data_IF_772158553186
#
_entry.id   IF_772158553186
#
_cell.length_a   1.000
_cell.length_b   1.000
_cell.length_c   1.000
_cell.angle_alpha   90.00
_cell.angle_beta   90.00
_cell.angle_gamma   90.00
#
_symmetry.space_group_name_H-M   'P 1'
#
loop_
_entity.id
_entity.type
_entity.pdbx_description
1 polymer ?
#
# COMPACT_ATOMS: atom_id res chain seq x y z
N UNK A 1 1.42 -15.04 -4.52
CA UNK A 1 0.84 -15.17 -5.84
C UNK A 1 0.16 -14.18 -6.00
N UNK A 2 -0.63 -13.57 -6.99
CA UNK A 2 -1.33 -12.20 -7.19
C UNK A 2 -2.09 -12.32 -8.68
N UNK A 3 -3.41 -12.52 -8.37
CA UNK A 3 -4.45 -12.74 -9.56
C UNK A 3 -5.23 -11.61 -9.77
N UNK A 4 -5.43 -10.43 -11.23
CA UNK A 4 -5.93 -9.44 -10.97
C UNK A 4 -6.90 -9.56 -12.67
N UNK A 5 -8.31 -8.81 -12.74
CA UNK A 5 -8.35 -9.10 -13.53
C UNK A 5 -9.07 -7.41 -14.11
N UNK A 6 -8.87 -6.77 -15.15
CA UNK A 6 -9.25 -5.26 -15.89
C UNK A 6 -10.90 -5.30 -16.05
N UNK A 7 -11.28 -6.46 -16.67
CA UNK A 7 -12.80 -6.94 -16.99
C UNK A 7 -12.78 -8.62 -17.23
N UNK A 8 -13.86 -8.56 -17.44
CA UNK A 8 -14.36 -10.07 -17.58
C UNK A 8 -13.46 -11.27 -19.26
N UNK A 9 -12.70 -10.52 -19.60
CA UNK A 9 -11.79 -11.04 -20.56
C UNK A 9 -10.39 -10.97 -20.10
N UNK A 10 -9.99 -9.74 -19.74
CA UNK A 10 -8.13 -9.30 -19.61
C UNK A 10 -7.78 -9.81 -17.91
N UNK A 11 -7.02 -10.44 -17.56
CA UNK A 11 -6.38 -10.44 -16.74
C UNK A 11 -5.13 -11.08 -16.36
N UNK A 12 -4.62 -10.55 -15.22
CA UNK A 12 -3.06 -11.17 -14.63
C UNK A 12 -2.84 -12.05 -14.11
N UNK A 13 -1.84 -12.73 -13.94
CA UNK A 13 -1.76 -13.50 -12.71
C UNK A 13 -0.07 -13.76 -12.82
N UNK A 14 0.29 -13.35 -11.51
CA UNK A 14 2.02 -13.45 -10.71
C UNK A 14 2.25 -14.62 -10.36
N UNK A 15 2.71 -15.91 -10.16
CA UNK A 15 3.37 -16.74 -9.97
C UNK A 15 4.83 -16.60 -9.58
N UNK A 16 4.59 -16.91 -7.70
CA UNK A 16 6.27 -16.86 -7.25
C UNK A 16 6.83 -18.79 -7.91
N UNK A 17 7.61 -18.93 -8.88
CA UNK A 17 8.04 -20.02 -8.79
C UNK A 17 9.19 -21.12 -7.68
N UNK A 18 9.43 -20.13 -6.17
CA UNK A 18 10.10 -20.23 -5.90
C UNK A 18 11.80 -20.27 -5.56
N UNK A 19 12.18 -20.29 -4.90
CA UNK A 19 13.61 -19.70 -4.71
C UNK A 19 15.00 -20.45 -4.97
N UNK A 20 15.90 -20.90 -5.96
CA UNK A 20 17.24 -21.21 -5.87
C UNK A 20 18.73 -20.61 -5.94
N UNK A 21 19.30 -20.54 -5.31
CA UNK A 21 20.65 -19.90 -4.59
C UNK A 21 20.81 -18.62 -5.40
N UNK A 22 19.56 -17.80 -4.44
CA UNK A 22 19.79 -16.54 -4.41
C UNK A 22 18.75 -15.35 -5.88
N UNK A 23 18.21 -16.49 -6.36
CA UNK A 23 17.06 -16.04 -7.43
C UNK A 23 16.15 -16.10 -6.93
N UNK A 24 15.00 -15.40 -7.21
CA UNK A 24 13.28 -15.43 -7.13
C UNK A 24 13.09 -15.55 -8.36
N UNK A 25 12.51 -16.66 -8.62
CA UNK A 25 11.87 -16.98 -10.42
C UNK A 25 10.93 -16.05 -10.33
N UNK A 26 9.95 -15.41 -10.71
CA UNK A 26 9.03 -15.31 -11.40
C UNK A 26 8.16 -15.07 -12.42
N UNK A 27 7.21 -15.71 -12.39
CA UNK A 27 6.16 -15.74 -13.74
C UNK A 27 5.18 -14.82 -13.85
N UNK A 28 4.83 -13.81 -14.54
CA UNK A 28 3.81 -13.41 -15.09
C UNK A 28 3.25 -13.61 -16.01
N UNK A 29 1.73 -13.83 -16.18
CA UNK A 29 0.40 -14.22 -17.28
C UNK A 29 -0.13 -13.51 -17.73
N UNK A 30 -0.68 -13.14 -18.76
CA UNK A 30 -1.74 -12.92 -19.04
C UNK A 30 -2.66 -13.38 -19.86
N UNK A 31 -4.33 -13.51 -19.27
CA UNK A 31 -5.00 -13.90 -20.14
C UNK A 31 -5.88 -12.57 -20.91
N UNK A 32 -6.41 -12.97 -21.93
CA UNK A 32 -7.34 -12.23 -22.98
C UNK A 32 -8.69 -12.81 -23.69
N UNK A 33 -8.98 -13.74 -22.79
CA UNK A 33 -10.08 -14.79 -23.06
C UNK A 33 -10.99 -15.45 -21.96
N UNK A 34 -10.77 -14.41 -20.94
CA UNK A 34 -11.54 -14.79 -19.72
C UNK A 34 -10.67 -15.85 -18.62
N UNK A 35 -9.38 -16.28 -18.67
CA UNK A 35 -8.80 -17.08 -18.04
C UNK A 35 -8.72 -18.47 -18.98
N UNK A 36 -9.02 -18.76 -19.77
CA UNK A 36 -9.49 -20.15 -20.62
C UNK A 36 -8.06 -20.33 -21.29
N UNK A 37 -7.03 -19.25 -21.31
CA UNK A 37 -5.74 -19.62 -21.80
C UNK A 37 -4.98 -18.35 -21.61
N UNK A 38 -3.43 -18.56 -20.88
CA UNK A 38 -2.28 -17.90 -20.10
C UNK A 38 -0.97 -18.11 -21.34
N UNK A 39 -0.79 -16.74 -21.53
CA UNK A 39 0.29 -16.77 -22.32
C UNK A 39 1.44 -16.35 -20.85
N UNK A 40 2.86 -16.32 -21.35
CA UNK A 40 3.70 -15.77 -20.18
C UNK A 40 4.24 -14.66 -20.78
N UNK A 41 4.22 -13.43 -19.81
CA UNK A 41 5.47 -12.33 -20.00
C UNK A 41 5.90 -12.24 -18.98
N UNK A 42 7.13 -11.42 -19.62
CA UNK A 42 8.22 -10.46 -18.09
C UNK A 42 7.51 -9.78 -17.18
N UNK A 43 8.00 -10.44 -15.72
CA UNK A 43 7.81 -10.05 -14.85
C UNK A 43 8.91 -9.42 -13.53
N UNK A 44 8.70 -7.92 -13.26
CA UNK A 44 9.95 -7.38 -12.69
C UNK A 44 10.65 -8.56 -11.36
N UNK A 45 9.64 -8.62 -10.17
CA UNK A 45 9.38 -9.48 -9.63
C UNK A 45 8.25 -10.17 -8.91
N UNK A 46 8.39 -10.89 -7.67
CA UNK A 46 6.94 -11.30 -6.81
C UNK A 46 6.47 -9.85 -6.08
N UNK A 47 5.90 -9.54 -6.64
CA UNK A 47 4.87 -7.60 -5.74
C UNK A 47 3.44 -8.01 -6.61
N UNK A 48 2.84 -7.43 -6.01
CA UNK A 48 1.26 -6.88 -6.64
C UNK A 48 1.12 -6.21 -7.62
N UNK A 49 -0.11 -6.89 -8.47
CA UNK A 49 -0.20 -5.85 -9.74
C UNK A 49 -1.30 -5.37 -9.61
N UNK A 50 -1.30 -4.36 -10.46
CA UNK A 50 -2.80 -3.58 -11.20
C UNK A 50 -2.21 -3.31 -12.39
N UNK A 51 -3.41 -3.01 -13.39
CA UNK A 51 -3.71 -2.70 -14.69
C UNK A 51 -4.80 -1.53 -14.38
N UNK A 52 -4.50 -0.25 -15.02
CA UNK A 52 -5.41 0.48 -14.66
C UNK A 52 -6.75 0.40 -16.57
N UNK A 53 -5.67 0.02 -17.53
CA UNK A 53 -5.90 -0.24 -18.86
C UNK A 53 -5.19 -1.51 -19.47
N UNK A 54 -5.67 -1.76 -21.16
CA UNK A 54 -5.06 -2.97 -21.12
C UNK A 54 -3.64 -2.73 -21.40
N UNK A 55 -3.01 -2.12 -21.70
CA UNK A 55 -1.54 -1.34 -21.96
C UNK A 55 -0.60 -0.71 -20.40
N UNK A 56 -1.62 0.06 -19.79
CA UNK A 56 -0.87 0.87 -18.18
C UNK A 56 -1.30 -0.18 -17.16
N UNK A 57 -0.03 -0.05 -16.62
CA UNK A 57 0.14 -1.52 -15.36
C UNK A 57 1.24 -1.40 -14.59
N UNK A 58 1.09 -1.07 -13.24
CA UNK A 58 2.22 -0.96 -12.07
C UNK A 58 2.18 -2.04 -11.40
N UNK A 59 3.31 -2.49 -10.61
CA UNK A 59 3.63 -3.13 -9.37
C UNK A 59 4.68 -2.57 -8.52
N UNK A 60 4.38 -2.67 -7.50
CA UNK A 60 5.20 -2.40 -6.05
C UNK A 60 5.62 -3.53 -5.05
N UNK A 61 6.96 -3.36 -4.88
CA UNK A 61 7.28 -4.17 -3.77
C UNK A 61 9.38 -4.59 -4.20
N UNK A 62 9.33 -5.68 -3.81
CA UNK A 62 10.54 -6.40 -3.72
C UNK A 62 10.78 -5.92 -2.39
N UNK A 63 11.44 -7.27 -1.76
CA UNK A 63 12.10 -7.16 -0.52
C UNK A 63 13.35 -5.71 -0.70
N UNK A 64 14.28 -6.47 0.10
CA UNK A 64 15.71 -5.27 0.55
C UNK A 64 16.30 -5.29 -1.02
N UNK A 65 16.50 -4.59 -1.48
CA UNK A 65 17.76 -4.63 -2.24
C UNK A 65 17.74 -3.86 -3.32
N UNK A 66 18.46 -4.01 -4.48
CA UNK A 66 18.60 -3.02 -5.78
C UNK A 66 17.31 -3.30 -6.79
N UNK A 67 16.13 -4.19 -6.65
CA UNK A 67 15.11 -4.47 -7.25
C UNK A 67 13.56 -4.07 -6.48
N UNK A 68 13.80 -3.25 -5.13
CA UNK A 68 12.86 -2.86 -4.43
C UNK A 68 12.40 -1.31 -5.29
N UNK A 69 11.20 -1.55 -5.12
CA UNK A 69 10.89 0.08 -5.75
C UNK A 69 9.72 -0.43 -6.44
N UNK A 70 9.27 1.00 -7.29
CA UNK A 70 7.71 1.05 -8.09
C UNK A 70 8.25 0.87 -9.63
N UNK A 71 7.23 -0.23 -10.02
CA UNK A 71 7.41 -0.35 -11.55
C UNK A 71 6.17 0.03 -12.65
N UNK A 72 6.40 0.54 -13.46
CA UNK A 72 5.38 0.23 -14.78
C UNK A 72 5.73 0.11 -16.14
N UNK A 73 4.52 -0.41 -16.46
CA UNK A 73 4.63 -0.89 -18.18
C UNK A 73 3.25 -0.41 -18.86
N UNK A 74 4.07 0.39 -19.92
CA UNK A 74 3.03 0.92 -20.85
C UNK A 74 2.22 -0.13 -22.36
N UNK A 75 2.94 -0.83 -22.15
CA UNK A 75 2.39 -1.72 -23.37
C UNK A 75 2.14 -3.52 -22.86
N UNK A 76 1.17 -3.38 -21.83
CA UNK A 76 0.69 -4.54 -21.64
C UNK A 76 1.12 -5.86 -20.84
N UNK A 77 2.33 -4.64 -19.96
CA UNK A 77 3.01 -5.62 -19.40
C UNK A 77 4.68 -6.70 -20.18
N UNK A 78 4.76 -6.07 -21.02
CA UNK A 78 5.53 -6.70 -21.92
C UNK A 78 6.83 -6.39 -21.97
N UNK A 79 7.00 -4.79 -21.25
CA UNK A 79 8.47 -4.25 -20.70
C UNK A 79 7.87 -3.68 -19.13
N UNK A 80 8.59 -3.70 -18.59
CA UNK A 80 8.64 -3.06 -17.15
C UNK A 80 9.40 -2.42 -17.07
N UNK A 81 9.41 -1.21 -16.42
CA UNK A 81 10.36 0.05 -16.08
C UNK A 81 10.88 0.29 -14.91
N UNK A 82 11.61 0.42 -13.96
CA UNK A 82 11.26 1.25 -12.45
C UNK A 82 10.71 2.35 -12.99
N UNK A 83 9.92 3.39 -11.91
CA UNK A 83 9.22 4.55 -12.28
C UNK A 83 10.52 5.96 -11.46
N UNK A 84 10.22 6.25 -12.29
CA UNK A 84 11.40 7.68 -11.84
C UNK A 84 10.59 8.68 -11.31
N UNK A 85 10.75 8.12 -9.75
CA UNK A 85 9.96 8.46 -8.61
C UNK A 85 11.09 9.46 -7.83
N UNK A 86 11.00 10.78 -7.93
CA UNK A 86 11.95 12.10 -7.13
C UNK A 86 11.94 11.21 -5.30
N UNK A 87 13.77 11.20 -4.74
CA UNK A 87 13.72 10.87 -3.63
C UNK A 87 12.79 11.83 -2.54
N UNK A 88 12.06 11.49 -1.52
CA UNK A 88 11.62 12.31 -0.62
C UNK A 88 12.73 12.29 0.83
N UNK A 89 14.16 11.96 0.65
CA UNK A 89 14.60 12.02 1.36
C UNK A 89 14.36 10.20 2.03
N UNK A 90 15.83 10.00 3.21
CA UNK A 90 15.45 8.40 3.89
C UNK A 90 16.64 7.85 3.43
N UNK A 91 16.81 6.85 3.67
CA UNK A 91 17.74 5.72 2.97
C UNK A 91 16.90 4.69 1.92
N UNK A 92 15.73 4.63 2.06
CA UNK A 92 14.91 4.33 0.99
C UNK A 92 13.26 4.36 1.33
N UNK A 93 12.62 3.78 -0.01
CA UNK A 93 11.17 4.18 0.22
C UNK A 93 10.38 3.29 -0.13
N UNK A 94 9.20 2.55 0.08
CA UNK A 94 8.29 1.80 0.09
C UNK A 94 7.09 2.30 -0.95
N UNK A 95 6.51 1.41 -1.57
CA UNK A 95 5.13 1.92 -2.33
C UNK A 95 4.04 1.34 -2.11
N UNK A 96 3.20 1.84 -1.83
CA UNK A 96 1.18 0.57 -2.25
C UNK A 96 1.23 1.09 -4.01
N UNK A 97 -0.13 -0.23 -3.81
CA UNK A 97 -0.50 0.37 -5.50
C UNK A 97 -0.67 1.59 -5.82
N UNK A 98 -0.41 1.99 -6.92
CA UNK A 98 -1.54 3.35 -7.15
C UNK A 98 -2.74 3.53 -7.57
N UNK A 99 -3.36 4.37 -6.52
CA UNK A 99 -4.95 4.28 -6.75
C UNK A 99 -5.29 5.43 -8.18
N UNK A 100 -6.03 4.95 -9.13
CA UNK A 100 -6.51 6.16 -10.20
C UNK A 100 -7.77 6.16 -10.45
N UNK A 101 -8.02 7.64 -10.40
CA UNK A 101 -9.67 8.16 -10.75
C UNK A 101 -10.00 8.40 -11.77
N UNK A 102 -9.04 8.28 -13.01
CA UNK A 102 -9.39 7.84 -14.02
C UNK A 102 -8.28 7.18 -15.08
N UNK A 103 -8.14 7.10 -16.27
CA UNK A 103 -6.76 6.08 -16.82
C UNK A 103 -5.70 7.40 -16.74
N UNK A 104 -5.61 8.66 -16.94
CA UNK A 104 -4.92 9.49 -16.41
C UNK A 104 -4.21 10.23 -15.26
N UNK A 105 -5.24 10.62 -14.26
CA UNK A 105 -4.79 11.02 -12.85
C UNK A 105 -4.75 9.43 -11.86
N UNK A 106 -3.57 9.54 -11.04
CA UNK A 106 -3.17 8.60 -9.94
C UNK A 106 -2.85 9.26 -9.11
N UNK A 107 -2.67 8.93 -8.03
CA UNK A 107 -1.72 8.71 -6.60
C UNK A 107 -1.23 7.66 -6.24
N UNK A 108 0.03 7.35 -5.70
CA UNK A 108 1.26 6.45 -5.56
C UNK A 108 1.48 7.07 -4.03
N UNK A 109 0.86 6.39 -3.27
CA UNK A 109 1.30 6.12 -1.99
C UNK A 109 2.52 5.52 -1.07
N UNK A 110 3.68 5.78 -0.53
CA UNK A 110 4.76 5.39 -0.19
C UNK A 110 4.61 5.79 1.21
N UNK A 111 5.88 5.15 2.10
CA UNK A 111 6.61 5.80 3.33
C UNK A 111 8.17 5.47 3.08
N UNK A 112 9.05 6.16 3.72
CA UNK A 112 10.45 6.93 3.67
C UNK A 112 11.04 5.95 4.66
N UNK A 113 11.49 5.06 4.75
CA UNK A 113 12.34 4.55 5.85
C UNK A 113 13.66 5.47 6.11
N UNK A 114 14.09 5.79 7.92
CA UNK A 114 15.04 5.90 7.57
C UNK A 114 16.22 5.20 7.95
N UNK A 115 17.73 5.50 8.34
CA UNK A 115 18.94 4.20 8.51
C UNK A 115 18.46 3.20 9.42
N UNK A 116 17.91 3.54 10.71
CA UNK A 116 17.43 2.13 11.40
C UNK A 116 16.65 1.06 10.78
N UNK A 117 15.94 1.42 9.61
CA UNK A 117 15.03 1.04 9.30
C UNK A 117 13.53 1.45 9.47
N UNK A 118 13.35 2.58 10.42
CA UNK A 118 12.23 3.13 10.75
C UNK A 118 11.55 4.01 10.21
N UNK A 119 10.06 3.93 9.91
CA UNK A 119 9.07 5.10 9.16
C UNK A 119 9.18 6.62 9.25
N UNK A 120 10.13 7.07 8.51
CA UNK A 120 9.90 8.70 8.85
C UNK A 120 8.96 9.40 8.19
N UNK A 121 8.53 8.87 7.79
CA UNK A 121 7.34 9.92 6.36
C UNK A 121 6.08 9.06 5.88
N UNK A 122 5.12 9.32 5.95
CA UNK A 122 4.66 8.89 4.90
C UNK A 122 4.24 9.94 4.01
N UNK A 123 4.95 9.43 2.29
CA UNK A 123 4.83 10.68 1.23
C UNK A 123 3.89 10.29 -0.23
N UNK A 124 2.72 10.73 -0.65
CA UNK A 124 2.27 10.74 -2.02
C UNK A 124 2.88 11.63 -3.06
N UNK A 125 2.85 10.80 -3.96
CA UNK A 125 2.85 11.58 -5.29
C UNK A 125 1.73 11.39 -6.45
N UNK A 126 1.75 12.26 -7.16
CA UNK A 126 0.54 12.74 -8.25
C UNK A 126 1.00 12.37 -9.10
N UNK A 127 -0.24 11.89 -10.41
CA UNK A 127 0.36 11.38 -12.05
C UNK A 127 -0.89 12.26 -12.48
N UNK A 128 -0.93 12.81 -14.02
CA UNK A 128 -1.97 13.32 -14.66
C UNK A 128 -1.51 13.16 -16.06
N UNK A 129 -0.83 12.11 -16.22
CA UNK A 129 -0.48 11.71 -17.52
C UNK A 129 -0.10 9.89 -17.47
N UNK A 130 -1.39 9.37 -16.87
CA UNK A 130 -1.13 8.02 -16.76
C UNK A 130 -0.22 7.36 -16.15
N UNK A 131 0.54 7.86 -15.13
CA UNK A 131 1.65 7.08 -14.26
C UNK A 131 3.14 7.31 -15.35
N UNK A 132 3.26 8.14 -16.28
CA UNK A 132 4.47 8.01 -17.11
C UNK A 132 5.43 9.03 -16.19
N UNK A 133 4.99 10.13 -15.57
CA UNK A 133 5.28 11.03 -14.55
C UNK A 133 4.68 11.17 -13.38
N UNK A 134 5.30 11.01 -12.22
CA UNK A 134 5.17 11.08 -10.84
C UNK A 134 5.74 12.58 -10.16
N UNK A 135 4.95 13.29 -9.59
CA UNK A 135 5.67 14.10 -8.88
C UNK A 135 5.31 14.64 -7.68
N UNK A 136 6.18 14.47 -6.28
CA UNK A 136 5.81 14.78 -5.03
C UNK A 136 4.57 15.49 -4.89
N UNK A 137 3.71 15.38 -4.15
CA UNK A 137 2.52 16.25 -3.78
C UNK A 137 2.29 16.68 -2.29
N UNK A 138 2.82 15.59 -1.26
CA UNK A 138 2.66 15.50 0.07
C UNK A 138 4.03 14.79 0.81
N UNK A 139 4.53 15.09 1.81
CA UNK A 139 5.62 14.64 2.93
C UNK A 139 4.59 14.77 4.08
N UNK A 140 4.09 13.51 5.16
CA UNK A 140 3.82 13.65 6.42
C UNK A 140 4.19 12.99 6.97
N UNK A 141 5.33 14.06 7.89
CA UNK A 141 6.09 13.40 8.88
C UNK A 141 5.63 12.43 9.80
N UNK A 142 6.43 11.76 10.31
CA UNK A 142 6.04 10.38 11.81
C UNK A 142 6.19 11.44 12.51
N UNK A 143 5.16 11.75 13.94
CA UNK A 143 5.08 12.88 14.61
C UNK A 143 6.05 11.99 15.73
N UNK A 144 6.09 10.89 15.76
CA UNK A 144 7.29 9.81 16.42
C UNK A 144 8.24 8.96 15.93
N UNK A 145 9.41 9.28 16.03
CA UNK A 145 10.42 8.68 15.56
C UNK A 145 10.73 7.14 16.00
N UNK A 146 10.19 7.09 16.88
CA UNK A 146 10.09 5.10 17.70
C UNK A 146 9.32 4.71 17.46
N UNK A 147 8.36 5.23 16.09
CA UNK A 147 7.07 4.25 16.24
C UNK A 147 6.90 3.99 14.75
N UNK A 148 6.27 3.20 14.06
CA UNK A 148 5.89 3.21 12.24
C UNK A 148 5.24 4.29 12.03
N UNK A 149 4.73 4.46 10.76
CA UNK A 149 3.77 5.08 9.99
C UNK A 149 3.85 4.34 8.81
N UNK A 150 3.04 4.42 8.30
CA UNK A 150 2.35 4.13 6.92
C UNK A 150 1.61 4.50 6.05
N UNK A 151 1.19 4.75 4.93
CA UNK A 151 -0.18 4.93 4.03
C UNK A 151 -1.26 4.41 4.67
N UNK A 152 -2.51 5.28 4.84
CA UNK A 152 -3.82 4.74 5.46
C UNK A 152 -4.83 4.71 4.48
N UNK A 153 -4.22 4.68 2.53
CA UNK A 153 -4.89 4.23 1.93
C UNK A 153 -5.49 5.68 1.31
N UNK A 154 -5.83 5.81 -0.26
CA UNK A 154 -6.26 6.82 -1.18
C UNK A 154 -7.57 6.89 -1.36
N UNK A 155 -8.39 7.38 -0.81
CA UNK A 155 -9.83 6.84 -1.25
C UNK A 155 -10.31 7.55 -3.09
N UNK A 156 -9.36 8.88 -3.08
CA UNK A 156 -9.75 9.08 -4.46
C UNK A 156 -8.74 10.32 -4.96
N UNK A 157 -8.76 11.11 -5.60
CA UNK A 157 -7.55 12.55 -6.38
C UNK A 157 -7.51 13.50 -5.38
N UNK A 158 -8.54 13.56 -3.97
CA UNK A 158 -8.29 14.59 -2.71
C UNK A 158 -8.21 13.81 -1.62
N UNK A 159 -8.97 12.44 -1.46
CA UNK A 159 -9.07 12.11 0.06
C UNK A 159 -7.64 11.20 -0.09
N UNK A 160 -6.56 11.10 1.15
CA UNK A 160 -5.95 10.54 1.35
C UNK A 160 -5.24 10.64 2.84
N UNK A 161 -5.29 8.99 3.05
CA UNK A 161 -5.12 8.94 4.99
C UNK A 161 -3.42 8.80 4.88
N UNK A 162 -2.93 8.83 6.03
CA UNK A 162 -1.49 8.49 6.60
C UNK A 162 -1.75 7.92 7.62
N UNK A 163 -1.06 6.76 8.65
CA UNK A 163 -1.62 5.66 9.49
C UNK A 163 -0.57 5.78 10.42
N UNK A 164 -0.46 6.14 11.37
CA UNK A 164 0.42 6.71 13.05
C UNK A 164 0.66 5.63 13.58
N UNK A 165 1.65 4.51 14.19
CA UNK A 165 1.53 4.22 14.77
C UNK A 165 1.99 4.84 16.67
N UNK A 166 0.95 4.48 17.96
CA UNK A 166 1.39 4.85 18.93
C UNK A 166 1.59 3.69 20.05
N UNK A 167 2.56 4.05 20.84
CA UNK A 167 2.57 3.37 22.22
C UNK A 167 1.35 3.80 23.18
N UNK A 168 0.50 3.23 23.64
CA UNK A 168 -0.64 3.48 24.76
C UNK A 168 0.28 3.81 26.11
N UNK A 169 -0.60 4.47 26.71
CA UNK A 169 -0.13 5.20 28.34
C UNK A 169 -0.44 3.58 28.82
N UNK A 170 -0.65 2.81 28.85
CA UNK A 170 -0.82 1.09 29.42
C UNK A 170 0.44 0.72 28.87
N UNK A 171 1.52 0.24 29.18
CA UNK A 171 2.64 -0.11 28.77
C UNK A 171 2.08 -1.65 28.55
N UNK A 172 2.59 -1.62 27.38
CA UNK A 172 1.82 -3.07 26.32
C UNK A 172 0.25 -2.62 25.63
N UNK A 173 0.01 -1.52 25.10
CA UNK A 173 -1.06 -1.76 23.78
C UNK A 173 -0.51 -0.74 22.65
N UNK A 174 -0.73 -0.93 21.71
CA UNK A 174 -0.57 -0.11 20.44
C UNK A 174 -1.36 0.56 19.78
N UNK A 175 -1.75 1.87 19.69
CA UNK A 175 -2.82 2.20 18.79
C UNK A 175 -2.18 3.07 17.75
N UNK A 176 -3.36 2.75 16.76
CA UNK A 176 -3.29 3.92 15.45
C UNK A 176 -4.25 4.57 15.65
N UNK A 177 -3.51 6.22 14.64
CA UNK A 177 -4.20 7.77 14.50
C UNK A 177 -4.09 7.43 13.19
N UNK A 178 -5.12 8.21 12.78
CA UNK A 178 -4.83 8.68 11.12
C UNK A 178 -4.59 10.20 10.97
N UNK A 179 -4.28 10.36 10.16
CA UNK A 179 -4.46 11.72 9.22
C UNK A 179 -4.59 11.42 8.35
N UNK A 180 -5.75 12.42 7.79
CA UNK A 180 -6.31 12.65 6.47
C UNK A 180 -6.53 14.11 5.51
N UNK A 181 -6.45 14.41 4.49
CA UNK A 181 -6.40 15.32 3.92
C UNK A 181 -7.54 14.93 2.90
N UNK A 182 -8.90 16.12 2.63
CA UNK A 182 -9.31 16.39 1.83
C UNK A 182 -9.32 16.94 0.92
N UNK A 183 -7.81 17.76 0.30
CA UNK A 183 -7.45 18.71 -0.38
C UNK A 183 -6.13 18.41 -1.05
N UNK A 184 -6.08 16.92 -1.93
CA UNK A 184 -4.82 16.52 -2.80
C UNK A 184 -3.45 16.63 -1.85
N UNK A 185 -3.59 16.42 -0.43
CA UNK A 185 -2.34 16.70 0.64
C UNK A 185 -1.85 17.98 0.81
N UNK A 186 -2.83 19.37 0.71
CA UNK A 186 -2.41 20.30 0.80
C UNK A 186 -2.57 20.99 2.40
N UNK A 187 -3.57 20.43 3.03
CA UNK A 187 -3.92 20.48 4.83
C UNK A 187 -4.13 18.56 5.19
N UNK A 188 -3.57 18.59 6.19
CA UNK A 188 -3.97 17.64 6.52
C UNK A 188 -4.07 18.10 8.76
N UNK A 189 -5.27 17.21 8.96
CA UNK A 189 -6.20 16.95 10.40
C UNK A 189 -5.91 15.36 10.80
N UNK A 190 -6.05 15.10 11.69
CA UNK A 190 -6.09 13.76 12.66
C UNK A 190 -7.84 13.70 12.53
N UNK A 191 -8.07 12.14 12.12
CA UNK A 191 -9.44 11.67 12.61
C UNK A 191 -9.84 12.04 13.77
N UNK A 192 -11.38 11.76 14.43
CA UNK A 192 -11.37 12.13 15.59
C UNK A 192 -11.31 10.99 16.16
N UNK A 193 -11.11 9.53 15.79
CA UNK A 193 -11.23 8.08 16.20
C UNK A 193 -9.81 8.03 16.42
N UNK A 194 -9.65 7.02 17.65
CA UNK A 194 -8.46 6.30 17.71
C UNK A 194 -8.80 4.53 17.77
N UNK A 195 -7.64 4.08 16.64
CA UNK A 195 -8.22 2.60 16.41
C UNK A 195 -6.81 1.53 17.62
N UNK A 196 -7.27 1.19 18.39
CA UNK A 196 -6.66 0.12 18.88
C UNK A 196 -6.20 -1.24 18.17
N UNK A 197 -4.45 -1.48 18.50
CA UNK A 197 -4.15 -1.89 17.64
C UNK A 197 -3.38 -1.56 16.36
N UNK A 198 -2.69 -2.16 15.35
CA UNK A 198 -1.63 -1.31 13.94
C UNK A 198 -2.51 -2.93 12.71
N UNK A 199 -2.46 -1.56 11.60
CA UNK A 199 -3.28 -1.96 10.35
C UNK A 199 -1.77 -3.38 10.15
N UNK A 200 -2.38 -4.14 9.23
CA UNK A 200 -0.81 -5.24 8.99
C UNK A 200 -0.80 -4.83 7.56
N UNK A 201 -2.25 -4.84 7.10
CA UNK A 201 -1.78 -4.36 5.43
C UNK A 201 -2.42 -3.34 4.96
N UNK A 202 -2.32 -3.14 3.84
CA UNK A 202 -2.86 -1.49 2.96
C UNK A 202 -4.43 -1.86 3.30
N UNK A 203 -4.52 -0.77 3.34
CA UNK A 203 -6.23 0.13 3.46
C UNK A 203 -6.87 0.12 2.43
N UNK A 204 -7.76 -0.96 1.82
CA UNK A 204 -8.55 -0.71 0.89
C UNK A 204 -9.91 0.06 0.95
N UNK A 205 -10.11 0.89 0.16
CA UNK A 205 -11.47 1.65 -0.20
C UNK A 205 -11.99 1.74 -0.98
N UNK A 206 -13.70 1.60 -1.12
CA UNK A 206 -14.48 1.50 -2.16
C UNK A 206 -15.50 2.75 -2.14
N UNK A 207 -14.83 4.00 -2.48
CA UNK A 207 -15.48 5.44 -1.99
C UNK A 207 -15.27 5.31 -0.58
N UNK A 208 -16.44 6.20 0.28
CA UNK A 208 -15.97 6.50 1.82
C UNK A 208 -15.95 5.18 2.52
N UNK A 209 -15.96 3.89 2.08
CA UNK A 209 -16.28 2.55 2.62
C UNK A 209 -14.92 2.38 2.51
N UNK A 210 -14.28 1.86 3.45
CA UNK A 210 -12.96 1.04 3.58
C UNK A 210 -12.83 0.27 4.81
N UNK A 211 -11.97 -1.08 4.37
CA UNK A 211 -11.78 -2.14 5.21
C UNK A 211 -10.53 -2.39 5.66
N UNK A 212 -9.74 -3.13 6.73
CA UNK A 212 -8.64 -3.17 7.35
C UNK A 212 -8.32 -3.93 8.22
N UNK A 213 -7.21 -5.26 7.94
CA UNK A 213 -7.03 -6.23 9.35
C UNK A 213 -5.98 -4.99 9.93
N UNK A 214 -6.28 -5.47 11.15
CA UNK A 214 -5.53 -4.50 12.62
C UNK A 214 -5.42 -5.87 13.45
N UNK A 215 -4.26 -6.19 13.36
CA UNK A 215 -3.24 -6.82 14.93
C UNK A 215 -3.53 -5.60 16.37
N UNK A 216 -4.17 -6.62 17.07
CA UNK A 216 -3.89 -5.58 18.56
C UNK A 216 -2.89 -7.17 19.55
N UNK A 217 -1.81 -6.39 19.92
CA UNK A 217 -1.24 -7.24 20.57
C UNK A 217 -1.08 -6.58 21.88
N UNK A 218 -0.66 -7.50 22.95
CA UNK A 218 -0.09 -7.10 24.87
C UNK A 218 0.15 -8.05 25.26
N UNK A 219 0.20 -8.04 26.73
CA UNK A 219 0.56 -9.24 27.61
C UNK A 219 -0.79 -8.69 29.14
N UNK A 220 -0.63 -9.99 29.23
CA UNK A 220 -1.80 -9.24 30.64
C UNK A 220 -0.83 -9.24 32.05
N UNK A 221 0.31 -9.43 32.20
CA UNK A 221 1.66 -9.13 32.87
C UNK A 221 3.17 -9.06 32.11
N UNK A 222 3.46 -8.67 33.00
CA UNK A 222 5.01 -7.91 32.58
C UNK A 222 5.75 -9.42 31.30
N UNK A 223 5.51 -9.51 30.02
CA UNK A 223 5.94 -10.53 29.26
C UNK A 223 5.29 -11.59 29.57
N UNK A 224 4.07 -11.59 30.57
CA UNK A 224 3.37 -13.91 30.82
C UNK A 224 1.75 -12.95 30.52
N UNK A 225 1.37 -13.79 29.51
CA UNK A 225 -0.41 -14.33 29.01
C UNK A 225 -0.06 -12.88 27.79
N UNK A 226 1.18 -12.93 26.85
CA UNK A 226 0.96 -12.29 25.63
C UNK A 226 -0.23 -13.09 24.79
N UNK A 227 -0.80 -12.31 24.29
CA UNK A 227 -1.52 -12.36 23.05
C UNK A 227 -1.71 -11.52 22.08
N UNK A 228 -1.91 -12.16 20.69
CA UNK A 228 -2.36 -10.98 19.01
C UNK A 228 -3.12 -11.78 18.52
N UNK A 229 -4.27 -10.76 18.88
CA UNK A 229 -5.61 -10.94 18.07
C UNK A 229 -5.38 -10.28 16.74
N UNK A 230 -6.22 -10.85 15.59
CA UNK A 230 -6.65 -10.32 14.22
C UNK A 230 -7.90 -10.32 14.26
N UNK A 231 -8.19 -9.03 14.01
CA UNK A 231 -9.43 -8.29 13.45
C UNK A 231 -9.87 -7.33 11.91
N UNK A 232 -10.79 -7.15 11.91
CA UNK A 232 -11.23 -7.47 10.66
C UNK A 232 -12.21 -5.81 11.08
N UNK A 233 -11.60 -4.65 10.44
CA UNK A 233 -12.34 -3.34 10.74
C UNK A 233 -13.20 -2.84 9.46
N UNK A 234 -14.18 -2.32 10.10
CA UNK A 234 -14.91 -1.39 8.65
C UNK A 234 -14.58 0.19 8.70
N UNK A 235 -14.83 1.28 7.94
CA UNK A 235 -15.34 2.32 8.14
C UNK A 235 -16.09 2.86 6.56
N UNK A 236 -17.01 3.53 7.07
CA UNK A 236 -18.26 3.92 6.14
C UNK A 236 -17.85 5.60 5.79
N UNK A 237 -17.26 6.33 6.30
CA UNK A 237 -16.67 7.63 6.97
C UNK A 237 -15.62 7.86 6.36
N UNK A 238 -14.66 7.34 5.68
CA UNK A 238 -13.52 7.98 4.72
C UNK A 238 -12.22 7.97 6.06
N UNK A 239 -12.35 6.61 6.86
CA UNK A 239 -11.22 6.79 7.70
C UNK A 239 -11.78 7.33 8.83
N UNK A 240 -12.87 7.91 9.42
CA UNK A 240 -12.86 8.44 10.24
C UNK A 240 -13.02 8.44 11.36
N UNK A 241 -13.80 7.17 11.75
CA UNK A 241 -14.39 6.27 12.20
C UNK A 241 -14.60 4.89 11.77
N UNK A 242 -14.03 3.89 13.08
CA UNK A 242 -13.78 2.42 12.42
C UNK A 242 -14.55 1.15 13.58
N UNK A 243 -15.06 0.35 13.02
CA UNK A 243 -15.99 -0.62 13.57
C UNK A 243 -15.54 -1.67 13.68
N UNK A 244 -14.74 -2.43 14.70
CA UNK A 244 -14.71 -4.05 14.63
C UNK A 244 -16.10 -4.86 14.12
N UNK A 245 -15.54 -5.79 13.12
CA UNK A 245 -16.44 -6.37 12.39
C UNK A 245 -16.26 -8.08 13.17
N UNK A 246 -17.30 -8.74 13.47
CA UNK A 246 -17.21 -9.93 14.01
C UNK A 246 -17.44 -10.70 12.92
N UNK A 247 -16.54 -11.96 12.59
CA UNK A 247 -16.25 -12.73 11.77
C UNK A 247 -16.75 -14.38 12.48
N UNK A 248 -18.14 -14.43 11.64
CA UNK A 248 -18.67 -15.79 11.53
C UNK A 248 -18.24 -17.49 11.21
#
# INVERSE_FOLDING_TARGET
MYLTFLDAMHGWLVVDRGSHAGFMYYSGYQTIDGGRTWTTLPYPQSAPVLFVNQLDGFSVGGGDGPKAGAYGTHDGGRTWARLAIAPAGGSAMRFELPVFSDQRNGVLAGHVLDTSGDTSSVVFYTTSDGGRFWSLAATVPNPDTHTSARPGGVIDGKVWLAAFLGSGPTAGRTYTRIKVTHDAGRTWEWTPGVLTGVFTDEISFAGSTGWGTVSESGCLGFKTDCFTNWNLYQTVDGGAHWLQLSLA
#
